data_IF_687638715522
#
_entry.id   IF_687638715522
#
_cell.length_a   1.000
_cell.length_b   1.000
_cell.length_c   1.000
_cell.angle_alpha   90.00
_cell.angle_beta   90.00
_cell.angle_gamma   90.00
#
_symmetry.space_group_name_H-M   'P 1'
#
loop_
_entity.id
_entity.type
_entity.pdbx_description
1 polymer ?
#
# COMPACT_ATOMS: atom_id res chain seq x y z
N UNK A 1 10.37 -28.69 32.74
CA UNK A 1 11.20 -27.72 32.63
C UNK A 1 11.58 -27.05 33.58
N UNK A 2 12.69 -25.98 33.30
CA UNK A 2 12.99 -25.03 34.24
C UNK A 2 12.21 -23.80 34.38
N UNK A 3 12.12 -23.18 35.43
CA UNK A 3 11.06 -21.76 35.52
C UNK A 3 11.60 -20.81 34.38
N UNK A 4 13.33 -20.75 34.25
CA UNK A 4 13.49 -19.76 33.45
C UNK A 4 13.11 -20.27 32.09
N UNK A 5 12.95 -21.47 31.53
CA UNK A 5 11.94 -21.88 30.30
C UNK A 5 11.12 -21.39 29.73
N UNK A 6 10.43 -21.73 31.53
CA UNK A 6 8.64 -21.30 31.01
C UNK A 6 8.51 -20.10 31.24
N UNK A 7 9.46 -19.00 31.52
CA UNK A 7 9.23 -17.53 31.88
C UNK A 7 9.63 -16.98 30.32
N UNK A 8 10.87 -17.16 30.07
CA UNK A 8 11.43 -17.23 28.49
C UNK A 8 10.10 -17.10 27.65
N UNK A 9 9.87 -18.73 27.39
CA UNK A 9 8.85 -19.24 26.35
C UNK A 9 7.02 -17.78 26.42
N UNK A 10 7.15 -17.82 27.74
CA UNK A 10 5.67 -16.83 27.62
C UNK A 10 5.86 -15.35 27.00
N UNK A 11 7.40 -14.73 27.42
CA UNK A 11 7.46 -13.83 27.04
C UNK A 11 7.80 -13.36 25.80
N UNK A 12 8.49 -14.62 25.32
CA UNK A 12 8.44 -14.32 23.69
C UNK A 12 7.53 -14.33 22.48
N UNK A 13 6.75 -15.32 23.44
CA UNK A 13 4.95 -15.80 22.69
C UNK A 13 4.20 -14.15 23.30
N UNK A 14 4.06 -13.76 23.88
CA UNK A 14 3.92 -12.70 24.34
C UNK A 14 4.02 -11.29 23.04
N UNK A 15 5.14 -11.52 23.18
CA UNK A 15 5.82 -9.84 22.14
C UNK A 15 5.52 -10.89 20.71
N UNK A 16 5.36 -11.88 20.24
CA UNK A 16 5.18 -12.32 18.59
C UNK A 16 3.29 -11.95 18.79
N UNK A 17 2.69 -12.03 19.92
CA UNK A 17 1.32 -11.94 19.75
C UNK A 17 0.92 -10.28 19.08
N UNK A 18 1.51 -9.67 20.22
CA UNK A 18 1.63 -8.06 20.14
C UNK A 18 1.84 -7.82 18.66
N UNK A 19 3.19 -8.54 18.20
CA UNK A 19 3.62 -7.86 16.64
C UNK A 19 2.74 -8.39 15.56
N UNK A 20 1.87 -9.76 15.52
CA UNK A 20 0.90 -10.01 15.04
C UNK A 20 0.05 -9.03 14.67
N UNK A 21 -0.80 -8.90 16.01
CA UNK A 21 -1.93 -8.03 15.88
C UNK A 21 -1.40 -6.13 15.38
N UNK A 22 -0.34 -5.77 16.03
CA UNK A 22 0.42 -4.57 15.62
C UNK A 22 0.68 -4.60 13.62
N UNK A 23 0.97 -5.33 13.43
CA UNK A 23 1.46 -5.91 12.34
C UNK A 23 0.34 -5.92 11.11
N UNK A 24 -0.65 -6.18 11.39
CA UNK A 24 -2.28 -6.67 11.08
C UNK A 24 -2.62 -5.36 11.01
N UNK A 25 -2.76 -4.33 11.83
CA UNK A 25 -3.41 -3.17 11.89
C UNK A 25 -2.76 -1.90 11.44
N UNK A 26 -1.44 -2.18 10.84
CA UNK A 26 -0.49 -1.55 10.20
C UNK A 26 -0.59 -1.61 8.92
N UNK A 27 -0.65 -2.85 8.16
CA UNK A 27 -0.89 -3.25 6.99
C UNK A 27 -2.45 -3.49 6.32
N UNK A 28 -3.61 -3.12 7.37
CA UNK A 28 -4.75 -2.59 7.07
C UNK A 28 -5.12 -1.20 6.92
N UNK A 29 -4.41 -0.56 7.66
CA UNK A 29 -4.60 0.74 7.64
C UNK A 29 -3.48 1.49 6.74
N UNK A 30 -2.36 0.64 6.06
CA UNK A 30 -1.63 1.42 5.23
C UNK A 30 -2.27 1.35 4.16
N UNK A 31 -2.92 -0.16 3.94
CA UNK A 31 -3.80 -0.21 2.50
C UNK A 31 -5.29 0.48 2.63
N UNK A 32 -5.62 0.88 3.47
CA UNK A 32 -7.34 1.74 3.39
C UNK A 32 -6.18 3.24 2.97
N UNK A 33 -5.27 3.77 3.13
CA UNK A 33 -4.78 4.97 3.00
C UNK A 33 -4.07 4.69 1.82
N UNK A 34 -3.56 3.90 1.00
CA UNK A 34 -3.10 3.99 -0.16
C UNK A 34 -4.41 3.71 -1.33
N UNK A 35 -5.28 2.86 -1.06
CA UNK A 35 -6.71 2.15 -1.78
C UNK A 35 -7.25 4.41 -2.22
N UNK A 36 -7.50 5.01 -0.58
CA UNK A 36 -8.12 6.42 -0.27
C UNK A 36 -7.18 7.65 -1.78
N UNK A 37 -5.61 6.92 -1.55
CA UNK A 37 -4.37 7.92 -2.43
C UNK A 37 -4.54 7.68 -3.80
N UNK A 38 -5.25 6.07 -3.76
CA UNK A 38 -5.39 5.81 -5.52
C UNK A 38 -6.53 6.55 -6.13
N UNK A 39 -7.67 6.43 -5.67
CA UNK A 39 -8.96 7.12 -5.63
C UNK A 39 -9.05 8.32 -5.93
N UNK A 40 -8.13 8.72 -4.96
CA UNK A 40 -8.15 10.84 -5.04
C UNK A 40 -7.09 11.23 -6.28
N UNK A 41 -5.93 10.19 -6.41
CA UNK A 41 -5.08 10.49 -7.75
C UNK A 41 -5.81 10.27 -8.80
N UNK A 42 -6.96 9.13 -9.08
CA UNK A 42 -7.63 9.00 -10.40
C UNK A 42 -8.79 10.09 -10.74
N UNK A 43 -9.14 10.55 -9.75
CA UNK A 43 -10.68 11.46 -9.06
C UNK A 43 -9.58 12.72 -9.67
N UNK A 44 -8.72 13.21 -9.20
CA UNK A 44 -7.99 14.31 -9.24
C UNK A 44 -7.43 14.50 -10.88
N UNK A 45 -6.93 13.54 -11.42
CA UNK A 45 -6.84 13.41 -13.27
C UNK A 45 -7.75 13.35 -13.87
N UNK A 46 -8.99 12.51 -13.85
CA UNK A 46 -9.74 12.79 -14.09
C UNK A 46 -10.71 14.23 -14.53
N UNK A 47 -10.42 14.51 -13.49
CA UNK A 47 -11.02 16.24 -13.23
C UNK A 47 -10.31 17.04 -13.86
N UNK A 48 -8.64 17.16 -13.95
CA UNK A 48 -7.99 17.84 -14.44
C UNK A 48 -7.97 18.16 -16.42
N UNK A 49 -8.36 16.45 -16.50
CA UNK A 49 -8.26 16.21 -18.09
C UNK A 49 -9.22 16.85 -18.69
N UNK A 50 -10.65 16.44 -17.74
CA UNK A 50 -11.87 16.93 -18.45
C UNK A 50 -11.60 18.44 -18.99
N UNK A 51 -11.59 19.18 -17.56
CA UNK A 51 -11.40 20.38 -17.74
C UNK A 51 -10.04 21.02 -18.78
N UNK A 52 -9.07 20.53 -19.16
CA UNK A 52 -7.96 20.51 -20.61
C UNK A 52 -8.55 20.15 -21.46
N UNK A 53 -9.70 18.90 -21.93
CA UNK A 53 -9.87 18.69 -22.93
C UNK A 53 -11.19 19.49 -23.32
N UNK A 54 -11.87 20.06 -22.88
CA UNK A 54 -13.14 20.72 -22.76
C UNK A 54 -12.39 21.44 -24.06
N UNK A 55 -12.47 22.87 -24.25
CA UNK A 55 -11.90 23.64 -25.48
C UNK A 55 -11.43 22.41 -26.82
N UNK A 56 -10.69 21.51 -26.53
CA UNK A 56 -10.53 20.83 -27.59
C UNK A 56 -11.87 19.85 -28.43
N UNK A 57 -12.30 18.95 -27.35
CA UNK A 57 -13.45 18.44 -27.58
C UNK A 57 -14.45 19.59 -28.25
N UNK A 58 -15.06 20.79 -28.02
CA UNK A 58 -15.98 22.02 -27.99
C UNK A 58 -15.75 21.79 -29.63
N UNK A 59 -14.07 22.02 -30.13
CA UNK A 59 -13.67 22.04 -31.64
C UNK A 59 -13.48 20.79 -32.97
N UNK A 60 -14.28 19.96 -32.17
CA UNK A 60 -13.76 18.63 -32.58
C UNK A 60 -12.23 18.19 -32.58
N UNK A 61 -11.33 18.85 -32.45
CA UNK A 61 -10.17 18.71 -32.66
C UNK A 61 -9.55 17.14 -32.05
N UNK A 62 -9.90 16.28 -32.69
CA UNK A 62 -9.37 14.91 -31.59
C UNK A 62 -7.83 14.61 -31.85
N UNK A 63 -7.07 15.33 -32.64
CA UNK A 63 -5.62 14.79 -32.76
C UNK A 63 -5.01 15.76 -31.66
N UNK A 64 -5.41 16.59 -31.27
CA UNK A 64 -4.77 17.29 -29.88
C UNK A 64 -5.60 16.76 -28.34
N UNK A 65 -6.35 16.11 -28.30
CA UNK A 65 -7.19 15.35 -27.53
C UNK A 65 -6.56 13.96 -27.39
N UNK A 66 -6.11 13.36 -28.47
CA UNK A 66 -5.47 12.53 -28.43
C UNK A 66 -3.59 12.04 -28.01
N UNK A 67 -3.44 13.27 -28.42
CA UNK A 67 -1.79 13.76 -28.13
C UNK A 67 -1.91 13.85 -26.52
N UNK A 68 -2.99 14.73 -26.06
CA UNK A 68 -2.77 14.97 -24.35
C UNK A 68 -2.86 13.35 -23.64
N UNK A 69 -3.61 12.47 -23.86
CA UNK A 69 -4.12 11.52 -23.27
C UNK A 69 -2.73 10.39 -23.73
N UNK A 70 -2.10 10.27 -24.57
CA UNK A 70 -0.83 9.64 -25.35
C UNK A 70 -0.05 10.14 -24.22
N UNK A 71 0.34 11.39 -24.11
CA UNK A 71 1.45 12.15 -23.51
C UNK A 71 1.38 11.57 -21.76
N UNK A 72 -0.04 11.16 -21.24
CA UNK A 72 -0.34 10.94 -19.86
C UNK A 72 0.19 9.71 -19.86
N UNK A 73 -0.63 8.96 -20.81
CA UNK A 73 -0.53 7.37 -20.78
C UNK A 73 1.46 6.75 -21.02
N UNK A 74 2.05 7.43 -21.37
CA UNK A 74 3.38 7.63 -21.83
C UNK A 74 4.00 7.57 -20.57
N UNK A 75 3.70 8.18 -19.61
CA UNK A 75 4.06 9.03 -18.10
C UNK A 75 4.28 7.31 -17.25
N UNK A 76 3.85 6.34 -17.48
CA UNK A 76 3.52 5.40 -16.88
C UNK A 76 2.69 5.25 -15.60
N UNK A 77 2.45 6.45 -14.86
CA UNK A 77 1.74 6.95 -14.13
C UNK A 77 0.21 5.98 -13.53
N UNK A 78 -0.40 5.90 -15.03
CA UNK A 78 -2.14 5.32 -15.02
C UNK A 78 -2.06 4.14 -15.77
N UNK A 79 -3.09 3.37 -15.29
CA UNK A 79 -3.27 2.43 -15.90
C UNK A 79 -4.20 2.20 -17.13
N UNK A 80 -5.07 3.24 -16.56
CA UNK A 80 -6.21 3.29 -17.85
C UNK A 80 -6.56 4.93 -17.83
N UNK A 81 -6.71 5.28 -18.96
CA UNK A 81 -7.43 6.48 -19.37
C UNK A 81 -8.46 5.83 -20.57
N UNK A 82 -10.04 6.45 -20.81
CA UNK A 82 -10.47 6.42 -20.98
C UNK A 82 -11.27 7.38 -21.46
N UNK A 83 -11.19 8.11 -22.52
CA UNK A 83 -12.45 9.37 -23.40
C UNK A 83 -13.17 8.52 -24.20
N UNK A 84 -14.76 9.33 -23.82
CA UNK A 84 -16.13 8.82 -24.35
C UNK A 84 -16.82 10.09 -24.73
N UNK A 85 -17.91 9.31 -25.99
CA UNK A 85 -18.73 10.81 -26.06
C UNK A 85 -20.15 10.54 -25.61
N UNK A 86 -20.86 11.43 -25.66
CA UNK A 86 -22.19 11.29 -24.63
C UNK A 86 -22.93 10.27 -24.46
N UNK A 87 -22.52 9.17 -25.16
CA UNK A 87 -23.29 8.13 -25.38
C UNK A 87 -22.96 6.76 -24.92
N UNK A 88 -21.76 7.18 -24.01
CA UNK A 88 -20.74 6.50 -23.74
C UNK A 88 -19.87 5.38 -24.26
N UNK A 89 -19.90 5.76 -25.85
CA UNK A 89 -19.03 5.16 -26.69
C UNK A 89 -17.45 5.64 -26.32
N UNK A 90 -16.92 4.70 -26.39
CA UNK A 90 -15.43 4.85 -26.36
C UNK A 90 -14.98 5.63 -27.40
N UNK A 91 -13.87 6.68 -27.24
CA UNK A 91 -13.39 7.49 -28.69
C UNK A 91 -12.11 7.38 -28.37
N UNK A 92 -11.19 7.59 -27.22
CA UNK A 92 -10.12 7.26 -27.02
C UNK A 92 -9.81 6.02 -25.81
N UNK A 93 -8.96 4.94 -25.83
CA UNK A 93 -8.92 3.64 -25.11
C UNK A 93 -7.67 3.84 -24.60
N UNK A 94 -6.87 3.83 -23.70
CA UNK A 94 -5.45 3.28 -23.31
C UNK A 94 -5.64 2.74 -21.90
N UNK A 95 -4.84 1.02 -22.46
CA UNK A 95 -5.12 0.77 -20.65
C UNK A 95 -3.40 -0.40 -21.10
N UNK A 96 -2.72 -0.21 -19.77
CA UNK A 96 -1.83 -0.49 -19.41
C UNK A 96 -2.14 -2.17 -18.92
N UNK A 97 -0.95 -2.97 -19.47
CA UNK A 97 -1.11 -4.13 -19.09
C UNK A 97 0.18 -4.47 -18.05
N UNK A 98 1.26 -3.53 -18.13
CA UNK A 98 2.43 -3.41 -17.13
C UNK A 98 1.93 -4.74 -16.07
N UNK A 99 2.71 -5.52 -15.59
CA UNK A 99 2.71 -6.09 -14.15
C UNK A 99 3.04 -5.17 -13.04
N UNK A 100 3.29 -5.42 -11.92
CA UNK A 100 3.73 -4.71 -11.17
C UNK A 100 5.46 -5.67 -10.81
N UNK A 101 6.45 -5.03 -11.41
CA UNK A 101 7.59 -5.68 -11.23
C UNK A 101 8.26 -5.68 -10.35
N UNK A 102 8.10 -4.34 -9.21
CA UNK A 102 9.31 -3.45 -8.03
C UNK A 102 9.32 -5.12 -6.93
N UNK A 103 7.61 -5.41 -6.70
CA UNK A 103 7.23 -6.17 -5.83
C UNK A 103 7.00 -7.95 -5.56
N UNK A 104 7.25 -8.84 -5.01
CA UNK A 104 7.47 -9.98 -5.18
C UNK A 104 5.74 -10.33 -5.29
N UNK A 105 5.45 -11.24 -6.25
CA UNK A 105 3.98 -11.70 -7.33
C UNK A 105 3.03 -12.19 -6.18
N UNK A 106 3.67 -12.90 -5.22
CA UNK A 106 3.31 -13.74 -4.11
C UNK A 106 2.79 -12.46 -2.98
N UNK A 107 3.52 -11.28 -3.11
CA UNK A 107 2.59 -10.39 -2.11
C UNK A 107 1.84 -9.86 -2.56
N UNK A 108 1.74 -8.87 -4.33
CA UNK A 108 0.94 -8.55 -4.82
C UNK A 108 -0.52 -9.49 -4.54
N UNK A 109 -0.38 -10.97 -4.88
CA UNK A 109 -1.62 -12.00 -4.59
C UNK A 109 -2.17 -12.16 -3.33
N UNK A 110 -1.39 -11.83 -2.08
CA UNK A 110 -1.85 -12.36 -0.60
C UNK A 110 -2.37 -10.65 -0.05
N UNK A 111 -1.83 -9.29 -1.02
CA UNK A 111 -2.78 -8.11 -0.44
C UNK A 111 -3.12 -7.43 -1.91
N UNK A 112 -4.14 -8.03 -2.68
CA UNK A 112 -4.82 -7.26 -3.16
C UNK A 112 -4.86 -5.38 -2.98
N UNK A 113 -4.90 -4.61 -3.99
CA UNK A 113 -4.92 -3.15 -3.85
C UNK A 113 -6.34 -3.21 -4.99
N UNK A 114 -7.29 -2.17 -4.67
CA UNK A 114 -8.18 -1.93 -5.17
C UNK A 114 -7.20 -0.97 -6.34
N UNK A 115 -8.27 -0.94 -7.41
CA UNK A 115 -7.48 0.28 -9.03
C UNK A 115 -9.13 1.16 -9.05
N UNK A 116 -9.50 2.15 -8.32
CA UNK A 116 -10.42 2.85 -8.10
C UNK A 116 -10.00 3.73 -9.63
N UNK A 117 -11.20 3.87 -10.20
CA UNK A 117 -11.76 5.08 -11.47
C UNK A 117 -12.69 6.26 -11.06
N UNK A 118 -11.05 7.47 -11.48
CA UNK A 118 -12.45 8.61 -11.39
C UNK A 118 -12.84 8.84 -12.56
N UNK A 119 -14.12 9.52 -12.16
CA UNK A 119 -14.36 9.85 -13.74
C UNK A 119 -14.59 11.50 -13.27
N UNK A 120 -14.94 11.95 -14.91
CA UNK A 120 -15.10 13.91 -14.97
C UNK A 120 -15.65 13.68 -16.26
N UNK A 121 -17.14 14.34 -15.89
CA UNK A 121 -17.40 15.16 -17.31
C UNK A 121 -16.50 16.49 -18.52
N UNK A 122 -16.60 16.09 -19.38
CA UNK A 122 -15.90 16.48 -20.40
C UNK A 122 -17.17 18.09 -20.46
N UNK A 123 -17.26 18.82 -21.43
CA UNK A 123 -18.05 19.80 -21.44
C UNK A 123 -17.76 20.60 -22.62
N UNK A 124 -18.46 21.51 -23.15
CA UNK A 124 -18.26 21.92 -24.49
C UNK A 124 -19.33 23.25 -24.10
N UNK A 125 -18.84 24.39 -23.62
CA UNK A 125 -19.67 25.82 -22.95
C UNK A 125 -20.46 25.08 -21.88
N UNK A 126 -21.91 25.05 -22.21
CA UNK A 126 -23.03 24.79 -21.22
C UNK A 126 -23.74 22.86 -21.56
N UNK A 127 -22.89 22.49 -22.20
CA UNK A 127 -23.63 21.17 -22.94
C UNK A 127 -22.35 19.99 -22.57
N UNK A 128 -22.76 18.55 -22.55
CA UNK A 128 -21.63 18.00 -22.29
C UNK A 128 -21.39 17.42 -23.17
N UNK A 129 -19.68 17.32 -23.65
CA UNK A 129 -19.58 16.58 -25.30
C UNK A 129 -19.14 15.38 -24.63
N UNK A 130 -18.46 14.53 -23.62
CA UNK A 130 -18.16 13.71 -23.40
C UNK A 130 -17.67 13.27 -21.64
N UNK A 131 -17.09 12.48 -21.34
CA UNK A 131 -17.27 11.88 -20.22
C UNK A 131 -15.41 11.54 -20.48
N UNK A 132 -14.66 11.61 -19.32
CA UNK A 132 -13.12 10.69 -19.09
C UNK A 132 -13.23 10.39 -18.00
N UNK A 133 -12.58 8.92 -18.05
CA UNK A 133 -12.71 7.83 -16.57
C UNK A 133 -10.91 7.75 -16.85
N UNK A 134 -10.40 7.71 -15.82
CA UNK A 134 -8.34 7.37 -14.96
C UNK A 134 -8.83 6.50 -14.07
N UNK A 135 -7.80 5.44 -14.06
CA UNK A 135 -7.29 4.90 -13.21
C UNK A 135 -6.01 5.07 -13.25
N UNK A 136 -5.40 5.47 -11.60
CA UNK A 136 -3.96 4.83 -10.98
C UNK A 136 -3.15 3.60 -11.71
N UNK A 137 -2.21 4.05 -11.51
CA UNK A 137 -1.19 2.63 -12.09
C UNK A 137 -1.22 2.21 -9.85
N UNK A 138 -1.48 0.69 -9.97
CA UNK A 138 -1.18 0.63 -8.75
C UNK A 138 -0.01 0.10 -8.53
N UNK A 139 1.35 0.27 -8.98
CA UNK A 139 2.83 0.07 -8.88
C UNK A 139 3.08 0.67 -7.72
N UNK A 140 3.36 2.09 -7.94
CA UNK A 140 3.95 2.94 -6.24
C UNK A 140 3.01 2.22 -5.21
N UNK A 141 2.12 2.25 -4.97
CA UNK A 141 1.22 1.70 -3.79
C UNK A 141 1.53 0.54 -3.34
N UNK A 142 1.87 -0.64 -3.94
CA UNK A 142 2.72 -1.50 -3.72
C UNK A 142 3.39 -1.71 -3.44
N UNK A 143 4.50 -0.93 -4.09
CA UNK A 143 6.19 -0.38 -3.88
C UNK A 143 6.20 0.08 -2.01
N UNK A 144 5.38 1.08 -1.54
CA UNK A 144 5.04 1.71 -0.54
C UNK A 144 4.36 0.55 0.59
N UNK A 145 3.71 -0.09 0.25
CA UNK A 145 3.03 -1.14 1.33
C UNK A 145 4.34 -2.12 1.50
N UNK A 146 4.78 -2.45 0.20
CA UNK A 146 6.38 -3.66 0.69
C UNK A 146 6.72 -2.93 1.45
N UNK A 147 7.33 -1.67 0.84
CA UNK A 147 8.87 -0.93 1.99
C UNK A 147 7.92 -1.08 3.33
N UNK A 148 6.93 -0.61 3.84
CA UNK A 148 6.37 -0.49 5.10
C UNK A 148 6.13 -2.03 5.77
N UNK A 149 6.15 -2.99 5.27
CA UNK A 149 5.93 -4.29 5.49
C UNK A 149 7.51 -4.95 5.95
N UNK A 150 8.40 -4.59 5.06
CA UNK A 150 9.83 -4.84 5.50
C UNK A 150 10.25 -4.17 6.38
N UNK A 151 10.24 -2.72 6.55
CA UNK A 151 10.73 -2.06 7.58
C UNK A 151 9.99 -2.22 8.95
N UNK A 152 8.92 -2.81 8.64
CA UNK A 152 8.10 -3.27 10.19
C UNK A 152 8.42 -4.56 10.33
N UNK A 153 8.98 -5.21 9.58
CA UNK A 153 9.60 -6.47 10.11
C UNK A 153 11.11 -6.44 10.45
N UNK A 154 11.81 -6.00 10.31
CA UNK A 154 13.26 -5.53 10.58
C UNK A 154 12.94 -4.73 11.74
N UNK A 155 11.98 -3.76 12.25
CA UNK A 155 12.28 -3.10 13.56
C UNK A 155 11.51 -3.90 14.55
N UNK A 156 10.42 -5.19 13.94
CA UNK A 156 10.08 -6.40 15.24
C UNK A 156 11.74 -7.33 15.34
N UNK A 157 12.47 -7.51 14.32
CA UNK A 157 13.42 -8.39 14.30
C UNK A 157 14.64 -7.38 15.56
N UNK A 158 14.54 -6.54 15.05
CA UNK A 158 16.03 -5.79 16.40
C UNK A 158 15.03 -5.45 17.65
N UNK A 159 13.88 -5.12 18.02
CA UNK A 159 13.30 -5.01 18.67
C UNK A 159 13.32 -6.34 19.61
N UNK A 160 12.96 -7.66 18.95
CA UNK A 160 12.86 -8.88 19.64
C UNK A 160 14.22 -8.96 20.24
N UNK A 161 15.48 -8.96 19.40
CA UNK A 161 16.66 -9.14 19.58
C UNK A 161 16.89 -8.71 21.31
N UNK A 162 16.61 -6.96 21.09
CA UNK A 162 17.03 -6.39 22.24
C UNK A 162 15.90 -7.20 23.46
N UNK A 163 14.95 -7.00 23.38
CA UNK A 163 14.15 -7.94 24.70
C UNK A 163 14.67 -8.99 25.28
N UNK A 164 15.14 -10.21 24.01
CA UNK A 164 15.68 -11.03 24.02
C UNK A 164 16.68 -11.32 25.08
N UNK A 165 18.02 -10.89 24.33
CA UNK A 165 19.02 -10.14 25.30
C UNK A 165 18.69 -9.63 26.61
N UNK A 166 18.07 -8.78 26.54
CA UNK A 166 17.90 -8.06 28.20
C UNK A 166 17.04 -9.02 28.77
N UNK A 167 15.72 -9.73 28.44
CA UNK A 167 15.49 -10.60 29.38
C UNK A 167 16.57 -11.70 30.33
N UNK A 168 17.31 -12.54 28.97
CA UNK A 168 18.43 -13.45 29.10
C UNK A 168 19.77 -12.79 30.23
N UNK A 169 19.78 -11.35 30.30
CA UNK A 169 20.44 -10.50 31.28
C UNK A 169 19.84 -10.49 32.76
N UNK A 170 18.52 -10.12 33.12
CA UNK A 170 17.88 -10.27 33.99
C UNK A 170 17.80 -11.85 34.80
N UNK A 171 17.11 -12.61 33.83
CA UNK A 171 17.00 -13.79 34.27
C UNK A 171 18.44 -14.66 34.52
N UNK A 172 19.65 -14.19 34.02
CA UNK A 172 21.02 -14.45 34.58
C UNK A 172 21.15 -14.05 36.55
N UNK A 173 21.24 -12.37 36.19
CA UNK A 173 21.33 -11.77 37.44
C UNK A 173 20.44 -12.44 38.61
N UNK A 174 18.99 -11.94 38.48
CA UNK A 174 17.88 -12.89 39.63
C UNK A 174 18.11 -13.94 40.53
N UNK A 175 18.82 -15.07 38.75
CA UNK A 175 18.56 -16.48 39.15
C UNK A 175 20.30 -16.74 40.20
N UNK A 176 20.50 -16.25 39.89
CA UNK A 176 22.05 -16.23 40.42
C UNK A 176 22.38 -16.43 41.97
N UNK A 177 21.38 -15.61 42.73
CA UNK A 177 21.17 -15.70 43.93
C UNK A 177 20.49 -16.76 44.92
N UNK A 178 19.33 -17.07 44.14
CA UNK A 178 18.45 -18.30 44.00
C UNK A 178 19.73 -19.78 44.56
N UNK A 179 20.54 -20.12 43.96
CA UNK A 179 20.95 -21.16 43.93
C UNK A 179 21.74 -21.29 44.95
N UNK A 180 23.02 -19.83 45.50
CA UNK A 180 23.45 -19.58 46.53
C UNK A 180 22.59 -20.32 47.55
N UNK A 181 21.07 -19.42 48.15
CA UNK A 181 20.68 -20.01 49.29
C UNK A 181 19.75 -21.32 49.30
N UNK A 182 19.48 -22.43 48.30
CA UNK A 182 19.23 -23.32 48.07
C UNK A 182 20.67 -24.28 48.62
N UNK A 183 21.48 -23.81 48.31
CA UNK A 183 23.00 -24.43 48.91
C UNK A 183 23.32 -24.40 50.40
N UNK A 184 22.87 -23.55 50.93
CA UNK A 184 22.94 -23.40 52.19
C UNK A 184 22.54 -23.57 52.95
N UNK A 185 20.62 -24.22 52.20
CA UNK A 185 19.80 -25.19 53.17
C UNK A 185 19.86 -26.37 53.15
N UNK A 186 20.63 -27.10 52.16
CA UNK A 186 21.41 -28.81 52.13
C UNK A 186 22.57 -29.16 53.45
N UNK A 187 23.07 -27.90 53.65
CA UNK A 187 24.70 -28.10 54.32
C UNK A 187 24.06 -27.88 56.14
#
# INVERSE_FOLDING_TARGET
MTLRRQLTLIIATLFVLLFIGTFSINVHNTRAYLNDQLNSISQDMATSLGLTLSPYMADDDMVVVESHVNALYDSGYYREIVITDIDGKPLIERISTRPVEKVPAWFVNMFPLDTPQGESLIMSGWTQAGAVRVSAHPEFAYIRLWSTCVQSFYLFLIGFAILFGLVLVVLHYVLRPLKAVQKQAEA
#
